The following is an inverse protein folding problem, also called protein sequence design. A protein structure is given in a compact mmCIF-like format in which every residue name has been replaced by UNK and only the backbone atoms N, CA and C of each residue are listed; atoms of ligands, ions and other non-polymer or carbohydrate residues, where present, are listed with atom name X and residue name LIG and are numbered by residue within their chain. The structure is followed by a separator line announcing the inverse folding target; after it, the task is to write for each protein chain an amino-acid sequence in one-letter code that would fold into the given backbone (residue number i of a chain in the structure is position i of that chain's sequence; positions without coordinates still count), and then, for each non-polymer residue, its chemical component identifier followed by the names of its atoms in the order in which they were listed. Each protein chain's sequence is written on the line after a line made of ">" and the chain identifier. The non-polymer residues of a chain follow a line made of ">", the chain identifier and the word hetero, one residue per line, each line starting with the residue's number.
data_IF_796443761493
#
_entry.id   IF_796443761493
#
_cell.length_a   1.000
_cell.length_b   1.000
_cell.length_c   1.000
_cell.angle_alpha   90.00
_cell.angle_beta   90.00
_cell.angle_gamma   90.00
#
_symmetry.space_group_name_H-M   'P 1'
#
loop_
_entity.id
_entity.type
_entity.pdbx_description
1 polymer ?
#
# COMPACT_ATOMS: atom_id res chain seq x y z
N UNK A 1 22.25 -30.42 -38.77
CA UNK A 1 20.41 -29.93 -38.22
C UNK A 1 20.70 -30.12 -36.58
N UNK A 2 20.94 -30.57 -35.60
CA UNK A 2 21.18 -30.59 -34.45
C UNK A 2 22.17 -29.22 -33.49
N UNK A 3 22.67 -29.05 -34.48
CA UNK A 3 23.73 -27.60 -33.72
C UNK A 3 22.33 -26.25 -33.90
N UNK A 4 21.77 -26.15 -34.88
CA UNK A 4 20.66 -24.86 -35.33
C UNK A 4 19.75 -24.83 -34.48
N UNK A 5 19.18 -26.12 -33.78
CA UNK A 5 17.29 -26.53 -33.31
C UNK A 5 18.46 -25.98 -31.75
N UNK A 6 20.02 -26.56 -31.53
CA UNK A 6 20.30 -26.49 -29.85
C UNK A 6 19.94 -24.84 -29.65
N UNK A 7 21.00 -24.08 -30.40
CA UNK A 7 20.82 -22.64 -30.30
C UNK A 7 19.41 -22.23 -30.30
N UNK A 8 18.50 -22.40 -30.93
CA UNK A 8 17.18 -21.66 -31.15
C UNK A 8 16.41 -21.83 -29.89
N UNK A 9 16.45 -23.45 -29.13
CA UNK A 9 16.15 -23.73 -27.86
C UNK A 9 16.86 -22.56 -26.82
N UNK A 10 17.93 -22.59 -26.55
CA UNK A 10 18.75 -21.64 -25.64
C UNK A 10 18.07 -20.23 -25.75
N UNK A 11 18.50 -19.51 -26.74
CA UNK A 11 17.97 -18.19 -27.20
C UNK A 11 16.18 -18.47 -26.66
N UNK A 12 15.32 -19.15 -26.82
CA UNK A 12 13.88 -19.35 -26.00
C UNK A 12 14.03 -19.32 -24.84
N UNK A 13 14.82 -20.03 -24.33
CA UNK A 13 14.81 -20.37 -22.74
C UNK A 13 15.54 -19.60 -22.00
N UNK A 14 16.36 -18.50 -23.09
CA UNK A 14 16.49 -17.37 -21.76
C UNK A 14 16.26 -15.90 -22.02
N UNK A 15 15.32 -15.97 -23.25
CA UNK A 15 14.22 -15.32 -23.07
C UNK A 15 13.16 -14.87 -22.35
N UNK A 16 12.77 -15.92 -21.80
CA UNK A 16 12.00 -16.60 -21.21
C UNK A 16 12.49 -16.46 -19.46
N UNK A 17 13.67 -16.74 -19.29
CA UNK A 17 14.04 -15.99 -17.91
C UNK A 17 14.10 -14.49 -17.56
N UNK A 18 14.36 -13.48 -19.04
CA UNK A 18 14.23 -12.13 -18.67
C UNK A 18 12.48 -11.60 -18.60
N UNK A 19 11.48 -12.25 -18.96
CA UNK A 19 10.51 -11.87 -18.27
C UNK A 19 10.14 -11.66 -17.22
N UNK A 20 10.67 -13.18 -16.26
CA UNK A 20 10.73 -12.79 -15.10
C UNK A 20 10.74 -11.93 -14.25
N UNK A 21 11.73 -11.32 -14.44
CA UNK A 21 12.63 -10.36 -13.91
C UNK A 21 12.25 -8.48 -14.01
N UNK A 22 10.97 -8.80 -15.22
CA UNK A 22 10.59 -7.47 -15.07
C UNK A 22 9.58 -7.43 -14.38
N UNK A 23 8.99 -8.50 -13.78
CA UNK A 23 7.51 -8.85 -13.36
C UNK A 23 7.73 -8.65 -11.52
N UNK A 24 8.88 -8.57 -11.17
CA UNK A 24 9.10 -7.95 -9.45
C UNK A 24 8.95 -6.53 -9.56
N UNK A 25 9.41 -5.76 -10.87
CA UNK A 25 9.81 -4.29 -10.25
C UNK A 25 8.58 -3.47 -9.91
N UNK A 26 7.50 -4.17 -10.04
CA UNK A 26 6.57 -3.06 -9.47
C UNK A 26 4.99 -4.05 -9.00
N UNK A 27 6.29 -4.98 -7.85
CA UNK A 27 5.04 -5.83 -7.09
C UNK A 27 4.22 -4.46 -5.91
N UNK A 28 3.21 -4.73 -5.51
CA UNK A 28 2.32 -4.05 -4.76
C UNK A 28 2.94 -3.96 -3.36
N UNK A 29 3.27 -2.89 -2.68
CA UNK A 29 2.98 -3.10 -1.04
C UNK A 29 2.08 -2.32 -0.15
N UNK A 30 1.92 -3.13 0.47
CA UNK A 30 0.03 -3.01 1.45
C UNK A 30 0.92 -2.68 2.72
N UNK A 31 0.98 -1.44 3.08
CA UNK A 31 1.35 -1.32 4.83
C UNK A 31 0.72 -1.54 5.93
N UNK A 32 0.21 -2.52 7.06
CA UNK A 32 -0.45 -2.31 8.11
C UNK A 32 -0.12 -1.48 9.07
N UNK A 33 -1.24 -0.25 9.01
CA UNK A 33 -0.41 0.65 9.89
C UNK A 33 -1.38 0.62 11.14
N UNK A 34 -0.61 0.22 12.60
CA UNK A 34 -1.59 0.35 13.40
C UNK A 34 -1.29 0.89 15.16
N UNK A 35 -0.05 1.91 14.72
CA UNK A 35 0.11 2.70 15.78
C UNK A 35 -0.19 3.59 15.74
N UNK A 36 -0.28 4.54 16.80
CA UNK A 36 -0.61 5.89 17.12
C UNK A 36 0.83 6.80 17.80
N UNK A 37 2.18 6.18 17.40
CA UNK A 37 3.12 6.48 17.70
C UNK A 37 3.38 7.43 16.56
N UNK A 38 3.62 8.75 16.79
CA UNK A 38 3.81 9.53 15.53
C UNK A 38 5.32 9.05 14.84
N UNK A 39 6.33 8.75 15.42
CA UNK A 39 7.64 8.92 14.58
C UNK A 39 7.34 7.66 13.49
N UNK A 40 6.85 6.44 14.72
CA UNK A 40 6.58 5.09 13.57
C UNK A 40 5.62 5.25 12.78
N UNK A 41 4.46 5.89 12.98
CA UNK A 41 3.82 6.01 11.54
C UNK A 41 4.46 7.21 10.54
N UNK A 42 4.98 7.85 10.94
CA UNK A 42 5.90 8.79 9.64
C UNK A 42 6.96 8.00 9.34
N UNK A 43 7.72 6.88 9.87
CA UNK A 43 7.98 6.10 9.08
C UNK A 43 7.42 5.11 7.99
N UNK A 44 6.40 4.25 8.29
CA UNK A 44 5.54 4.13 7.77
C UNK A 44 5.17 4.35 6.76
N UNK A 45 4.82 5.54 6.30
CA UNK A 45 3.46 6.90 5.71
C UNK A 45 5.15 6.51 4.83
N UNK A 46 6.43 7.49 4.95
CA UNK A 46 7.34 7.54 4.62
C UNK A 46 7.88 6.58 2.93
N UNK A 47 8.77 5.20 4.07
CA UNK A 47 8.29 4.60 3.54
C UNK A 47 7.72 3.82 2.32
N UNK A 48 6.52 3.27 2.25
CA UNK A 48 5.50 3.33 1.37
C UNK A 48 5.49 4.66 0.06
N UNK A 49 5.59 5.63 0.61
CA UNK A 49 5.65 6.97 -0.44
C UNK A 49 7.10 6.76 -1.39
N UNK A 50 8.03 6.84 -0.41
CA UNK A 50 9.29 6.28 -1.40
C UNK A 50 9.00 5.24 -2.08
N UNK A 51 8.66 3.62 -2.34
CA UNK A 51 8.86 2.75 -2.98
C UNK A 51 7.37 3.25 -3.87
N UNK A 52 6.72 3.58 -3.85
CA UNK A 52 5.68 4.37 -4.50
C UNK A 52 6.34 5.31 -5.85
N UNK A 53 7.26 5.89 -5.22
CA UNK A 53 7.56 7.10 -6.43
C UNK A 53 8.66 5.83 -6.92
N UNK A 54 9.18 5.04 -6.24
CA UNK A 54 9.81 4.18 -7.23
C UNK A 54 9.07 2.83 -8.29
N UNK A 55 7.28 3.31 -8.16
CA UNK A 55 6.91 2.67 -8.95
C UNK A 55 6.26 1.34 -8.26
N UNK A 56 5.87 0.86 -7.05
CA UNK A 56 5.32 0.20 -6.57
C UNK A 56 4.02 0.26 -6.32
N UNK A 57 2.90 -0.18 -6.48
CA UNK A 57 1.34 0.65 -6.56
C UNK A 57 1.23 0.17 -4.88
N UNK A 58 0.98 1.43 -4.14
CA UNK A 58 0.60 1.51 -2.44
C UNK A 58 -0.14 1.14 -2.00
N UNK A 59 -0.71 0.35 -0.83
CA UNK A 59 -1.93 0.72 -0.08
C UNK A 59 -1.45 0.69 1.48
N UNK A 60 -2.34 1.75 2.25
CA UNK A 60 -1.67 1.79 3.45
C UNK A 60 -3.57 1.43 3.79
N UNK A 61 -3.27 0.89 4.84
CA UNK A 61 -4.74 0.37 5.75
C UNK A 61 -4.21 0.40 7.27
N UNK A 62 -5.11 1.36 7.06
CA UNK A 62 -5.30 2.47 8.89
C UNK A 62 -6.25 1.50 9.98
N UNK A 63 -5.82 0.69 10.95
CA UNK A 63 -6.14 -0.10 11.49
C UNK A 63 -5.73 0.12 13.15
N UNK A 64 -7.00 -0.14 14.20
CA UNK A 64 -6.24 0.09 15.59
C UNK A 64 -5.90 1.28 15.90
N UNK A 65 -4.97 1.86 16.60
CA UNK A 65 -4.65 3.45 16.60
C UNK A 65 -4.27 4.22 16.05
N UNK A 66 -4.25 4.04 14.34
CA UNK A 66 -4.06 4.48 13.25
C UNK A 66 -5.06 5.05 12.68
N UNK A 67 -6.22 4.91 13.25
CA UNK A 67 -7.58 5.05 12.84
C UNK A 67 -8.01 6.74 12.74
N UNK A 68 -7.08 7.03 13.85
CA UNK A 68 -6.88 8.46 14.40
C UNK A 68 -6.48 9.62 13.39
N UNK A 69 -5.18 8.82 12.98
CA UNK A 69 -4.53 9.40 11.32
C UNK A 69 -5.49 9.29 10.27
N UNK A 70 -6.79 8.69 9.73
CA UNK A 70 -7.18 8.95 8.71
C UNK A 70 -8.51 9.45 9.21
N UNK A 71 -9.08 10.10 10.18
CA UNK A 71 -10.08 11.44 10.62
C UNK A 71 -9.64 12.66 11.47
N UNK A 72 -10.56 13.23 10.93
CA UNK A 72 -10.39 15.13 10.61
C UNK A 72 -9.96 15.15 12.23
N UNK A 73 -10.61 14.38 13.08
CA UNK A 73 -10.97 14.59 14.88
C UNK A 73 -8.98 14.79 15.10
N UNK A 74 -8.29 13.72 14.23
CA UNK A 74 -7.07 13.82 14.37
C UNK A 74 -6.01 14.76 14.56
N UNK A 75 -6.30 15.81 13.24
CA UNK A 75 -5.49 16.90 12.81
C UNK A 75 -4.87 17.76 13.88
N UNK A 76 -4.90 17.84 14.55
CA UNK A 76 -3.98 18.77 15.68
C UNK A 76 -2.58 17.80 15.95
N UNK A 77 -2.92 16.36 16.69
CA UNK A 77 -2.13 15.46 16.80
C UNK A 77 -1.24 15.17 15.77
N UNK A 78 -1.62 14.71 14.84
CA UNK A 78 -1.12 14.03 13.47
C UNK A 78 -1.27 15.00 11.95
N UNK A 79 -0.80 15.84 12.20
CA UNK A 79 -1.24 16.90 11.40
C UNK A 79 0.34 16.52 9.71
N UNK A 80 1.61 16.25 9.94
CA UNK A 80 2.11 15.88 9.45
C UNK A 80 2.16 14.22 9.01
N UNK A 81 1.46 13.81 9.80
CA UNK A 81 0.66 11.92 9.02
C UNK A 81 -0.67 12.58 7.89
N UNK A 82 -1.36 12.87 8.49
CA UNK A 82 -2.34 13.35 7.76
C UNK A 82 -1.90 13.68 6.57
N UNK A 83 -1.07 14.94 6.65
CA UNK A 83 -0.55 15.60 4.65
C UNK A 83 0.11 14.47 4.14
N UNK A 84 1.20 13.77 5.02
CA UNK A 84 1.97 12.75 4.17
C UNK A 84 0.48 12.05 3.41
N UNK A 85 -0.63 11.23 4.34
CA UNK A 85 -1.44 10.74 3.45
C UNK A 85 -2.05 10.96 2.48
N UNK A 86 -2.54 12.54 2.76
CA UNK A 86 -3.18 13.60 1.48
C UNK A 86 -2.30 13.23 0.16
N UNK A 87 -0.79 13.44 0.40
CA UNK A 87 -0.06 13.63 -0.82
C UNK A 87 -0.01 11.91 -1.71
N UNK A 88 0.17 11.16 -0.78
CA UNK A 88 0.36 9.27 -1.54
C UNK A 88 -1.06 9.25 -1.97
N UNK A 89 -2.36 9.39 -1.69
CA UNK A 89 -3.43 9.91 -1.72
C UNK A 89 -3.72 10.43 -2.97
N UNK A 90 -3.42 11.85 -3.05
CA UNK A 90 -3.72 12.59 -4.55
C UNK A 90 -2.41 12.13 -5.58
N UNK A 91 -1.29 11.62 -5.17
CA UNK A 91 -0.04 11.04 -6.38
C UNK A 91 -1.04 9.43 -6.73
N UNK A 92 -2.28 8.97 -6.08
CA UNK A 92 -3.10 7.54 -6.74
C UNK A 92 -3.05 6.55 -6.18
N UNK A 93 -2.06 6.52 -4.90
CA UNK A 93 -1.85 5.67 -3.35
C UNK A 93 -3.35 5.36 -2.59
N UNK A 94 -3.74 3.87 -2.85
CA UNK A 94 -4.82 3.52 -2.20
C UNK A 94 -4.74 3.78 -0.08
N UNK A 95 -5.42 4.44 0.44
CA UNK A 95 -5.71 4.56 2.06
C UNK A 95 -6.64 4.29 2.23
N UNK A 96 -6.80 3.01 3.33
CA UNK A 96 -7.95 2.34 3.23
C UNK A 96 -8.41 2.39 5.15
N UNK A 97 -9.36 2.64 5.31
CA UNK A 97 -9.53 2.55 6.70
C UNK A 97 -10.14 1.30 7.42
N UNK A 98 -10.02 0.40 8.34
CA UNK A 98 -10.28 -0.46 9.06
C UNK A 98 -11.93 -0.26 9.32
N UNK A 99 -13.57 -0.72 9.13
CA UNK A 99 -14.65 0.09 9.65
C UNK A 99 -14.43 -0.33 10.67
N UNK A 100 -14.44 -1.62 11.41
CA UNK A 100 -14.72 -1.86 12.60
C UNK A 100 -13.59 -0.85 13.52
N UNK A 101 -12.19 -0.73 13.12
CA UNK A 101 -11.41 0.22 14.24
C UNK A 101 -12.24 2.14 14.05
N UNK A 102 -12.65 1.94 13.18
CA UNK A 102 -13.34 3.17 13.00
C UNK A 102 -14.26 3.73 14.05
N UNK A 103 -15.76 2.87 14.07
CA UNK A 103 -16.98 2.43 14.37
C UNK A 103 -16.94 2.11 16.09
N UNK A 104 -15.59 1.48 16.65
CA UNK A 104 -14.38 1.85 18.33
C UNK A 104 -14.28 2.51 18.26
N UNK A 105 -13.63 3.24 17.56
CA UNK A 105 -13.10 5.06 17.83
C UNK A 105 -14.34 5.55 18.36
N UNK A 106 -15.44 5.51 17.88
CA UNK A 106 -16.58 6.23 17.98
C UNK A 106 -16.82 7.26 16.72
N UNK A 107 -16.46 6.95 15.71
CA UNK A 107 -16.19 7.70 14.16
C UNK A 107 -17.26 7.19 13.06
N UNK A 108 -17.37 7.95 12.29
CA UNK A 108 -17.99 7.26 11.23
C UNK A 108 -17.64 7.76 10.11
N UNK A 109 -17.67 6.84 8.82
CA UNK A 109 -17.35 7.06 7.19
C UNK A 109 -17.07 8.90 6.99
N UNK A 110 -18.33 9.94 7.25
CA UNK A 110 -18.16 11.16 7.42
C UNK A 110 -17.08 12.21 8.05
N UNK A 111 -16.19 11.40 8.82
CA UNK A 111 -15.19 11.79 9.90
C UNK A 111 -13.96 11.50 9.01
N UNK A 112 -13.83 10.57 8.18
CA UNK A 112 -12.79 10.76 7.55
C UNK A 112 -12.32 11.72 6.81
N UNK A 113 -10.56 11.56 6.28
CA UNK A 113 -9.90 12.80 5.88
C UNK A 113 -10.08 12.65 4.17
N UNK A 114 -10.01 13.51 3.18
CA UNK A 114 -10.56 13.48 2.13
C UNK A 114 -9.79 12.44 1.27
N UNK A 115 -9.89 11.50 0.83
CA UNK A 115 -9.90 10.62 -0.40
C UNK A 115 -9.47 9.15 0.56
N UNK A 116 -9.43 8.92 1.87
CA UNK A 116 -9.72 7.51 2.71
C UNK A 116 -10.89 6.61 2.35
N UNK A 117 -10.46 5.70 1.72
CA UNK A 117 -11.40 4.92 1.73
C UNK A 117 -12.13 3.93 2.50
N UNK A 118 -13.26 3.68 2.96
CA UNK A 118 -14.04 2.81 3.90
C UNK A 118 -13.36 1.24 3.38
N UNK A 119 -12.95 0.53 4.50
CA UNK A 119 -12.49 -0.92 3.83
C UNK A 119 -14.01 -1.76 3.77
N UNK A 120 -13.72 -2.94 3.23
CA UNK A 120 -14.80 -3.85 3.14
C UNK A 120 -13.74 -4.92 2.66
N UNK A 121 -14.32 -6.37 2.38
CA UNK A 121 -14.13 -7.34 2.12
C UNK A 121 -13.17 -7.66 0.75
N UNK A 122 -14.23 -6.64 -0.41
CA UNK A 122 -13.67 -6.55 -1.46
C UNK A 122 -12.56 -5.45 -2.01
N UNK A 123 -12.38 -4.45 -1.20
CA UNK A 123 -11.24 -3.47 -1.33
C UNK A 123 -10.21 -3.72 -0.73
N UNK A 124 -10.18 -4.34 0.80
CA UNK A 124 -9.57 -4.54 1.34
C UNK A 124 -8.82 -5.54 0.76
N UNK A 125 -9.57 -7.07 0.67
CA UNK A 125 -9.23 -8.14 -0.28
C UNK A 125 -8.53 -8.04 -1.76
N UNK A 126 -8.80 -6.97 -2.32
CA UNK A 126 -8.38 -7.08 -4.07
C UNK A 126 -6.65 -6.36 -4.02
N UNK A 127 -6.88 -5.71 -2.88
CA UNK A 127 -5.59 -4.67 -2.12
C UNK A 127 -4.55 -5.82 -1.71
N UNK A 128 -4.99 -6.69 -0.58
CA UNK A 128 -4.02 -7.91 0.16
C UNK A 128 -3.70 -8.60 -0.33
N UNK A 129 -4.85 -9.34 -1.28
CA UNK A 129 -4.57 -10.75 -2.22
C UNK A 129 -4.16 -10.73 -3.57
N UNK A 130 -3.55 -9.26 -3.80
CA UNK A 130 -3.37 -8.75 -5.35
C UNK A 130 -1.69 -9.71 -5.67
N UNK A 131 -1.77 -10.38 -6.64
CA UNK A 131 -0.62 -11.19 -7.23
C UNK A 131 0.71 -10.56 -6.88
N UNK A 132 1.97 -10.83 -6.22
CA UNK A 132 3.38 -9.99 -6.13
C UNK A 132 3.11 -8.98 -4.32
N UNK A 133 2.09 -9.03 -4.18
CA UNK A 133 1.85 -8.07 -2.76
C UNK A 133 2.45 -8.53 -1.81
N UNK A 134 3.29 -7.39 -1.61
CA UNK A 134 3.95 -7.51 -0.17
C UNK A 134 3.77 -6.68 0.74
N UNK A 135 3.90 -7.44 1.72
CA UNK A 135 2.95 -7.02 3.35
C UNK A 135 4.30 -6.42 4.15
N UNK A 136 3.87 -4.79 4.85
CA UNK A 136 4.22 -4.51 6.18
C UNK A 136 3.75 -4.05 7.17
N UNK A 137 4.22 -4.47 8.43
CA UNK A 137 3.57 -3.88 9.73
C UNK A 137 3.81 -2.73 10.54
N UNK A 138 3.14 -2.13 10.71
CA UNK A 138 4.05 -0.79 12.06
C UNK A 138 2.87 -0.87 13.12
#
# INVERSE_FOLDING_TARGET
>A
MFLKSLKALVITVLAALSLSAFAAANDPLFINLSTDESSRASMAINFGKHHFSSGHPLTIFLNDKAVMMGVKAGATKFADQQQALSEVISSGALVIMCPMCLKQAGFTEADLITGVKLGGPKITGDALFKDGTKTMSW
#
